data_IF_219092455861
#
_entry.id   IF_219092455861
#
_cell.length_a   1.000
_cell.length_b   1.000
_cell.length_c   1.000
_cell.angle_alpha   90.00
_cell.angle_beta   90.00
_cell.angle_gamma   90.00
#
_symmetry.space_group_name_H-M   'P 1'
#
loop_
_entity.id
_entity.type
_entity.pdbx_description
1 polymer ?
#
# COMPACT_ATOMS: atom_id res chain seq x y z
N UNK A 1 18.43 -25.39 -47.89
CA UNK A 1 19.04 -25.73 -46.64
C UNK A 1 17.67 -26.02 -45.67
N UNK A 2 17.05 -27.16 -45.31
CA UNK A 2 15.90 -26.51 -44.54
C UNK A 2 16.37 -26.38 -43.17
N UNK A 3 15.79 -25.53 -42.01
CA UNK A 3 16.41 -25.61 -40.66
C UNK A 3 15.15 -25.69 -39.86
N UNK A 4 14.57 -26.81 -39.42
CA UNK A 4 13.10 -27.26 -38.53
C UNK A 4 13.52 -26.28 -37.54
N UNK A 5 12.62 -25.70 -37.05
CA UNK A 5 12.56 -25.04 -35.90
C UNK A 5 11.79 -25.86 -34.97
N UNK A 6 12.60 -26.67 -33.67
CA UNK A 6 11.90 -27.19 -32.39
C UNK A 6 11.25 -25.81 -31.88
N UNK A 7 10.29 -26.09 -31.29
CA UNK A 7 9.27 -25.23 -30.32
C UNK A 7 9.74 -25.94 -29.22
N UNK A 8 10.59 -26.05 -28.24
CA UNK A 8 9.92 -26.68 -26.85
C UNK A 8 8.78 -26.23 -26.49
N UNK A 9 7.83 -26.43 -26.01
CA UNK A 9 6.31 -26.08 -25.30
C UNK A 9 6.88 -26.76 -24.11
N UNK A 10 6.91 -25.05 -23.50
CA UNK A 10 6.68 -25.44 -21.54
C UNK A 10 5.67 -25.56 -21.33
N UNK A 11 5.18 -26.98 -20.78
CA UNK A 11 3.32 -26.97 -20.29
C UNK A 11 3.65 -26.40 -18.95
N UNK A 12 3.07 -25.33 -19.10
CA UNK A 12 2.53 -24.59 -17.53
C UNK A 12 1.49 -25.46 -17.29
N UNK A 13 1.91 -26.47 -15.71
CA UNK A 13 1.11 -26.78 -15.44
C UNK A 13 0.23 -25.61 -14.82
N UNK A 14 -1.16 -26.02 -14.49
CA UNK A 14 -2.17 -25.08 -13.76
C UNK A 14 -2.19 -25.87 -12.90
N UNK A 15 -1.59 -25.27 -11.58
CA UNK A 15 -1.61 -25.39 -10.15
C UNK A 15 -2.55 -25.16 -9.76
N UNK A 16 -4.13 -25.72 -9.45
CA UNK A 16 -5.35 -25.50 -8.99
C UNK A 16 -5.14 -25.31 -7.37
N UNK A 17 -5.25 -24.00 -7.24
CA UNK A 17 -4.96 -23.48 -5.75
C UNK A 17 -5.75 -23.29 -4.80
N UNK A 18 -6.36 -24.83 -4.90
CA UNK A 18 -7.74 -24.90 -4.26
C UNK A 18 -7.58 -25.30 -2.71
N UNK A 19 -9.18 -24.24 -1.97
CA UNK A 19 -9.08 -24.16 -0.87
C UNK A 19 -8.98 -25.22 0.41
N UNK A 20 -7.99 -25.26 1.24
CA UNK A 20 -7.66 -25.66 1.98
C UNK A 20 -8.69 -26.32 3.15
N UNK A 21 -9.25 -26.95 3.28
CA UNK A 21 -9.58 -27.78 4.88
C UNK A 21 -8.59 -28.22 5.47
N UNK A 22 -8.36 -27.94 7.02
CA UNK A 22 -7.11 -28.51 7.57
C UNK A 22 -8.31 -28.90 8.93
N UNK A 23 -7.94 -29.96 9.32
CA UNK A 23 -8.81 -30.25 10.53
C UNK A 23 -7.73 -30.45 12.11
N UNK A 24 -8.02 -29.27 12.71
CA UNK A 24 -6.84 -29.38 14.22
C UNK A 24 -7.87 -29.93 14.97
N UNK A 25 -7.13 -30.85 15.77
CA UNK A 25 -7.30 -31.22 17.24
C UNK A 25 -7.16 -30.23 18.25
N UNK A 26 -8.25 -29.43 18.14
CA UNK A 26 -8.38 -28.26 19.68
C UNK A 26 -9.46 -29.02 20.27
N UNK A 27 -9.07 -29.96 21.42
CA UNK A 27 -10.40 -30.23 22.34
C UNK A 27 -10.64 -29.14 23.03
N UNK A 28 -11.80 -28.61 22.94
CA UNK A 28 -12.01 -27.12 23.95
C UNK A 28 -13.01 -27.51 25.01
N UNK A 29 -12.70 -29.11 25.03
CA UNK A 29 -12.99 -29.36 26.58
C UNK A 29 -13.02 -28.73 27.71
N UNK A 30 -11.26 -28.16 27.45
CA UNK A 30 -10.60 -27.38 28.39
C UNK A 30 -11.03 -26.02 28.49
N UNK A 31 -11.31 -25.33 27.78
CA UNK A 31 -11.78 -24.07 27.24
C UNK A 31 -13.36 -23.64 28.26
N UNK A 32 -13.02 -23.55 29.31
CA UNK A 32 -13.58 -22.80 30.61
C UNK A 32 -14.63 -21.75 30.13
N UNK A 33 -14.43 -21.05 29.59
CA UNK A 33 -15.46 -19.46 29.23
C UNK A 33 -15.16 -19.27 27.62
N UNK A 34 -16.30 -18.22 27.62
CA UNK A 34 -16.74 -17.69 25.96
C UNK A 34 -15.40 -16.98 25.64
N UNK A 35 -14.75 -16.64 26.17
CA UNK A 35 -13.29 -15.65 26.14
C UNK A 35 -12.21 -16.05 26.04
N UNK A 36 -11.99 -17.90 26.48
CA UNK A 36 -11.09 -18.22 25.90
C UNK A 36 -10.76 -19.04 25.18
N UNK A 37 -12.34 -19.37 24.24
CA UNK A 37 -12.59 -20.28 23.50
C UNK A 37 -12.41 -19.17 22.05
N UNK A 38 -12.89 -17.97 21.70
CA UNK A 38 -12.82 -16.45 21.29
C UNK A 38 -11.45 -16.52 20.90
N UNK A 39 -10.58 -16.56 22.04
CA UNK A 39 -9.25 -16.61 22.03
C UNK A 39 -8.61 -16.91 21.19
N UNK A 40 -8.56 -18.63 21.43
CA UNK A 40 -8.22 -19.60 20.58
C UNK A 40 -8.66 -19.61 19.09
N UNK A 41 -9.80 -19.36 18.89
CA UNK A 41 -10.32 -19.24 17.18
C UNK A 41 -9.79 -18.14 16.67
N UNK A 42 -9.44 -16.91 17.06
CA UNK A 42 -8.61 -16.06 16.38
C UNK A 42 -6.76 -16.25 16.43
N UNK A 43 -6.75 -16.95 17.13
CA UNK A 43 -4.88 -17.49 17.56
C UNK A 43 -4.74 -18.56 16.36
N UNK A 44 -5.97 -19.60 15.96
CA UNK A 44 -5.97 -20.45 14.99
C UNK A 44 -6.32 -19.64 13.97
N UNK A 45 -7.27 -19.40 13.50
CA UNK A 45 -7.38 -18.00 12.13
C UNK A 45 -6.29 -17.85 11.84
N UNK A 46 -5.67 -16.96 12.56
CA UNK A 46 -4.71 -16.02 12.12
C UNK A 46 -5.29 -14.78 11.70
N UNK A 47 -6.55 -14.43 12.01
CA UNK A 47 -6.78 -12.79 12.05
C UNK A 47 -6.74 -12.12 13.15
N UNK A 48 -6.29 -10.92 13.07
CA UNK A 48 -5.66 -9.99 13.86
C UNK A 48 -6.68 -8.99 14.04
N UNK A 49 -7.27 -8.84 12.91
CA UNK A 49 -7.78 -7.39 12.59
C UNK A 49 -9.19 -7.56 11.49
N UNK A 50 -10.08 -6.55 11.05
CA UNK A 50 -10.74 -6.91 10.24
C UNK A 50 -12.37 -6.70 10.65
N UNK A 51 -13.06 -7.83 9.70
CA UNK A 51 -14.54 -7.73 10.13
C UNK A 51 -14.69 -9.28 10.70
N UNK A 52 -15.21 -9.72 11.53
CA UNK A 52 -15.72 -10.74 11.88
C UNK A 52 -17.40 -10.89 11.79
N UNK A 53 -17.32 -12.14 11.54
CA UNK A 53 -19.00 -12.89 11.79
C UNK A 53 -19.24 -13.75 12.85
N UNK A 54 -20.05 -14.03 13.69
CA UNK A 54 -20.32 -15.05 14.55
C UNK A 54 -21.63 -15.72 14.34
N UNK A 55 -21.98 -16.81 13.65
CA UNK A 55 -23.01 -17.41 13.20
C UNK A 55 -23.76 -17.71 14.65
N UNK A 56 -24.34 -18.32 14.89
CA UNK A 56 -25.36 -18.69 15.99
C UNK A 56 -24.89 -17.81 17.40
N UNK A 57 -25.40 -16.37 17.12
CA UNK A 57 -24.68 -15.66 18.17
C UNK A 57 -25.59 -15.71 19.48
N UNK A 58 -26.11 -16.84 19.66
CA UNK A 58 -26.93 -16.66 20.89
C UNK A 58 -27.42 -15.35 21.76
N UNK A 59 -27.17 -15.32 23.07
CA UNK A 59 -27.06 -14.26 24.05
C UNK A 59 -26.52 -13.04 23.70
N UNK A 60 -25.19 -12.95 22.67
CA UNK A 60 -24.10 -12.34 22.21
C UNK A 60 -22.93 -12.11 22.93
N UNK A 61 -22.83 -13.17 24.06
CA UNK A 61 -21.41 -12.76 24.65
C UNK A 61 -20.32 -13.25 24.46
N UNK A 62 -20.06 -14.83 23.61
CA UNK A 62 -19.06 -15.26 22.85
C UNK A 62 -19.10 -14.34 21.32
N UNK A 63 -20.35 -13.49 20.87
CA UNK A 63 -20.12 -12.38 19.56
C UNK A 63 -19.16 -11.43 20.44
N UNK A 64 -19.09 -10.62 21.50
CA UNK A 64 -18.30 -9.47 22.38
C UNK A 64 -17.03 -10.38 22.94
N UNK A 65 -16.63 -11.14 23.15
CA UNK A 65 -15.45 -12.16 23.28
C UNK A 65 -14.65 -12.15 22.36
N UNK A 66 -15.06 -12.45 20.51
CA UNK A 66 -14.54 -12.42 19.05
C UNK A 66 -13.94 -11.24 19.33
N UNK A 67 -14.16 -10.34 19.85
CA UNK A 67 -13.80 -8.42 19.87
C UNK A 67 -12.78 -7.97 20.59
N UNK A 68 -11.76 -9.03 20.29
CA UNK A 68 -10.04 -9.13 21.22
C UNK A 68 -9.43 -7.70 21.52
N UNK A 69 -9.42 -7.06 20.27
CA UNK A 69 -9.13 -5.64 20.30
C UNK A 69 -9.62 -4.59 18.98
N UNK A 70 -9.53 -3.07 18.82
CA UNK A 70 -10.00 -2.33 18.48
C UNK A 70 -9.93 -2.40 16.96
N UNK A 71 -8.98 -3.68 16.61
CA UNK A 71 -9.15 -3.64 15.17
C UNK A 71 -9.90 -4.32 14.68
N UNK A 72 -10.62 -4.92 15.19
CA UNK A 72 -11.57 -5.91 14.98
C UNK A 72 -13.10 -5.09 15.24
N UNK A 73 -14.06 -5.37 14.01
CA UNK A 73 -15.07 -5.78 13.97
C UNK A 73 -15.92 -6.39 13.75
N UNK A 74 -16.89 -7.14 15.20
CA UNK A 74 -17.79 -8.16 15.07
C UNK A 74 -19.14 -8.09 15.09
N UNK A 75 -19.82 -8.65 14.24
CA UNK A 75 -21.19 -8.51 14.07
C UNK A 75 -21.96 -10.68 14.02
N UNK A 76 -22.72 -10.42 15.14
CA UNK A 76 -23.24 -11.81 15.52
C UNK A 76 -24.50 -11.72 14.57
N UNK A 77 -25.00 -12.95 13.95
CA UNK A 77 -26.29 -13.54 12.95
C UNK A 77 -27.03 -14.71 13.95
N UNK A 78 -27.98 -14.13 13.90
CA UNK A 78 -29.21 -15.35 14.18
C UNK A 78 -30.44 -15.29 13.77
N UNK A 79 -30.88 -16.80 13.49
CA UNK A 79 -32.22 -16.48 12.49
C UNK A 79 -33.46 -16.65 13.62
N UNK A 80 -32.77 -16.69 14.92
CA UNK A 80 -33.93 -16.24 15.40
C UNK A 80 -34.01 -14.81 15.99
N UNK A 81 -35.14 -14.06 15.58
CA UNK A 81 -35.10 -13.00 16.45
C UNK A 81 -35.41 -12.45 17.78
N UNK A 82 -36.19 -13.05 18.57
CA UNK A 82 -36.11 -12.91 19.98
C UNK A 82 -34.59 -13.12 20.57
N UNK A 83 -33.60 -13.92 19.94
CA UNK A 83 -32.27 -14.19 20.56
C UNK A 83 -31.57 -12.76 20.38
N UNK A 84 -31.66 -12.56 18.91
CA UNK A 84 -31.29 -11.21 18.33
C UNK A 84 -31.68 -10.15 19.20
N UNK A 85 -32.93 -9.65 19.81
CA UNK A 85 -33.30 -8.77 20.42
C UNK A 85 -32.80 -8.59 21.93
N UNK A 86 -32.86 -9.80 22.46
CA UNK A 86 -32.24 -10.07 23.79
C UNK A 86 -30.42 -9.56 23.80
N UNK A 87 -29.95 -10.27 22.86
CA UNK A 87 -28.37 -9.81 22.70
C UNK A 87 -28.40 -8.39 22.11
N UNK A 88 -29.29 -7.46 21.60
CA UNK A 88 -29.00 -6.27 21.29
C UNK A 88 -29.32 -5.58 22.57
N UNK A 89 -30.01 -5.73 23.73
CA UNK A 89 -30.02 -4.79 24.67
C UNK A 89 -29.04 -5.60 25.75
N UNK A 90 -28.83 -6.42 26.22
CA UNK A 90 -27.25 -7.01 26.57
C UNK A 90 -26.09 -5.91 25.85
N UNK A 91 -26.02 -6.22 25.06
CA UNK A 91 -24.99 -5.33 24.18
C UNK A 91 -24.72 -3.84 24.75
N UNK A 92 -26.12 -3.32 24.42
CA UNK A 92 -26.33 -1.81 24.84
C UNK A 92 -25.86 -1.33 26.20
N UNK A 93 -26.59 -2.21 27.31
CA UNK A 93 -26.26 -2.04 28.66
C UNK A 93 -25.00 -2.25 28.89
N UNK A 94 -24.00 -3.24 28.36
CA UNK A 94 -22.33 -3.17 28.54
C UNK A 94 -21.87 -2.46 28.15
N UNK A 95 -22.45 -1.48 27.19
CA UNK A 95 -21.74 -0.36 26.60
C UNK A 95 -21.38 -0.73 25.18
N UNK A 96 -21.22 -2.29 24.90
CA UNK A 96 -20.61 -3.03 24.01
C UNK A 96 -21.04 -2.57 22.11
N UNK A 97 -22.11 -1.99 22.28
CA UNK A 97 -23.02 -1.76 20.90
C UNK A 97 -22.49 -1.23 20.15
N UNK A 98 -22.54 -1.10 18.58
CA UNK A 98 -21.74 -0.53 17.93
C UNK A 98 -19.95 -1.08 17.35
N UNK A 99 -19.18 -1.14 17.61
CA UNK A 99 -18.25 -2.08 17.48
C UNK A 99 -18.59 -3.92 17.72
N UNK A 100 -19.43 -3.54 18.20
CA UNK A 100 -19.76 -5.24 18.36
C UNK A 100 -21.03 -4.91 17.62
N UNK A 101 -22.32 -5.56 16.85
CA UNK A 101 -23.52 -5.80 16.23
C UNK A 101 -23.98 -6.88 16.59
N UNK A 102 -25.45 -7.33 16.40
CA UNK A 102 -26.30 -8.63 16.22
C UNK A 102 -27.58 -8.37 15.33
N UNK A 103 -27.82 -9.15 14.41
CA UNK A 103 -28.68 -9.10 13.50
C UNK A 103 -29.43 -10.05 12.93
N UNK A 104 -30.63 -10.43 12.67
CA UNK A 104 -31.36 -11.45 12.18
C UNK A 104 -31.22 -11.44 10.65
N UNK A 105 -30.41 -12.70 10.06
CA UNK A 105 -30.46 -13.04 9.20
C UNK A 105 -31.05 -14.14 8.46
N UNK A 106 -31.42 -14.92 7.18
CA UNK A 106 -32.89 -15.79 6.74
C UNK A 106 -32.00 -16.93 6.98
N UNK A 107 -30.66 -17.76 7.46
CA UNK A 107 -30.40 -19.45 8.04
C UNK A 107 -29.75 -19.75 6.46
N UNK A 108 -29.57 -19.01 5.44
CA UNK A 108 -29.14 -19.60 4.13
C UNK A 108 -28.08 -18.47 3.57
N UNK A 109 -28.49 -17.24 3.44
CA UNK A 109 -28.15 -16.35 2.81
C UNK A 109 -27.63 -15.18 3.86
N UNK A 110 -26.12 -15.00 3.79
CA UNK A 110 -25.32 -14.18 4.49
C UNK A 110 -25.52 -12.28 4.42
N UNK A 111 -25.54 -11.88 5.06
CA UNK A 111 -26.38 -10.00 4.55
C UNK A 111 -24.93 -9.12 4.01
N UNK A 112 -24.10 -10.04 3.34
CA UNK A 112 -22.74 -9.10 3.09
C UNK A 112 -22.93 -9.68 1.25
N UNK A 113 -21.81 -8.24 0.99
CA UNK A 113 -21.35 -8.29 -0.19
C UNK A 113 -20.44 -9.50 -0.30
N UNK A 114 -19.83 -9.71 -1.65
CA UNK A 114 -18.95 -10.73 -1.59
C UNK A 114 -17.40 -9.74 -1.35
N UNK A 115 -16.50 -10.65 -0.59
CA UNK A 115 -14.86 -10.46 0.16
C UNK A 115 -15.08 -9.22 1.02
N UNK A 116 -16.05 -9.27 2.28
CA UNK A 116 -16.16 -8.10 3.21
C UNK A 116 -15.81 -9.09 4.33
N UNK A 117 -15.92 -9.91 4.67
CA UNK A 117 -15.46 -10.76 5.91
C UNK A 117 -14.13 -11.48 6.43
N UNK A 118 -13.58 -10.84 7.03
CA UNK A 118 -11.71 -11.69 7.55
C UNK A 118 -12.21 -12.89 8.10
N UNK A 119 -13.45 -13.46 8.87
CA UNK A 119 -13.22 -14.35 9.76
C UNK A 119 -14.88 -14.54 10.01
N UNK A 120 -15.59 -16.15 9.71
CA UNK A 120 -16.78 -16.65 10.05
C UNK A 120 -16.49 -17.63 10.94
N UNK A 121 -16.88 -17.27 12.41
CA UNK A 121 -17.19 -18.30 13.33
C UNK A 121 -18.27 -19.27 13.11
N UNK A 122 -18.65 -20.32 12.59
CA UNK A 122 -19.96 -20.89 12.68
C UNK A 122 -19.99 -22.01 14.34
N UNK A 123 -21.47 -21.70 14.67
CA UNK A 123 -21.36 -22.37 16.12
C UNK A 123 -23.05 -22.35 15.88
N UNK A 124 -23.72 -23.62 15.71
CA UNK A 124 -25.14 -23.99 15.74
C UNK A 124 -25.97 -23.50 14.45
N UNK A 125 -25.67 -22.59 13.75
CA UNK A 125 -25.80 -22.69 12.65
C UNK A 125 -25.26 -22.75 10.87
N UNK A 126 -25.67 -23.28 9.59
CA UNK A 126 -25.15 -23.77 9.12
C UNK A 126 -25.72 -22.96 7.76
N UNK A 127 -24.37 -22.44 7.06
CA UNK A 127 -24.24 -22.08 6.27
C UNK A 127 -23.97 -22.85 4.75
N UNK A 128 -24.23 -22.32 3.40
CA UNK A 128 -23.68 -23.58 2.10
C UNK A 128 -21.93 -23.23 2.13
N UNK A 129 -20.78 -23.95 2.15
CA UNK A 129 -19.38 -23.58 1.78
C UNK A 129 -19.71 -22.87 0.91
N UNK A 130 -20.01 -22.52 -0.05
CA UNK A 130 -19.82 -21.73 -1.62
C UNK A 130 -20.09 -20.23 -0.84
N UNK A 131 -21.04 -20.24 0.24
CA UNK A 131 -21.72 -18.93 0.66
C UNK A 131 -20.77 -18.04 1.54
N UNK A 132 -20.15 -19.38 2.15
CA UNK A 132 -18.92 -18.74 3.46
C UNK A 132 -17.94 -18.27 2.56
N UNK A 133 -17.50 -18.96 1.73
CA UNK A 133 -16.45 -18.60 0.04
C UNK A 133 -16.61 -17.03 -0.08
N UNK A 134 -18.37 -17.19 -0.26
CA UNK A 134 -18.66 -15.63 -1.34
C UNK A 134 -18.45 -14.73 -0.17
N UNK A 135 -18.37 -14.49 0.38
CA UNK A 135 -18.50 -13.32 1.93
C UNK A 135 -17.03 -13.41 1.86
N UNK A 136 -16.12 -14.39 2.22
CA UNK A 136 -14.91 -14.42 2.70
C UNK A 136 -14.17 -13.72 2.07
N UNK A 137 -13.09 -12.77 2.93
CA UNK A 137 -12.36 -11.86 1.91
C UNK A 137 -11.17 -12.72 1.06
N UNK A 138 -10.28 -12.39 0.19
CA UNK A 138 -8.65 -13.24 0.27
C UNK A 138 -7.87 -13.88 1.40
N UNK A 139 -8.15 -14.81 1.37
CA UNK A 139 -7.00 -15.42 2.89
C UNK A 139 -7.83 -15.09 4.24
N UNK A 140 -8.96 -14.42 3.85
CA UNK A 140 -10.00 -14.92 5.13
C UNK A 140 -10.10 -16.05 5.72
N UNK A 141 -10.93 -16.78 6.39
CA UNK A 141 -11.52 -17.53 7.03
C UNK A 141 -12.75 -18.05 7.81
N UNK A 142 -12.97 -19.44 7.74
CA UNK A 142 -14.26 -19.98 8.50
C UNK A 142 -13.79 -21.02 9.20
N UNK A 143 -13.89 -21.07 10.92
CA UNK A 143 -14.13 -21.48 11.65
C UNK A 143 -15.46 -22.43 11.83
N UNK A 144 -15.28 -23.74 11.90
CA UNK A 144 -16.85 -24.09 11.54
C UNK A 144 -16.66 -25.16 12.92
N UNK A 145 -17.50 -25.23 13.33
CA UNK A 145 -18.08 -26.13 14.63
C UNK A 145 -18.65 -27.55 14.32
N UNK A 146 -18.06 -28.34 14.70
CA UNK A 146 -18.74 -29.85 14.05
C UNK A 146 -18.62 -30.97 15.56
N UNK A 147 -20.21 -30.61 16.13
CA UNK A 147 -19.74 -31.44 17.65
C UNK A 147 -18.71 -30.60 18.73
N UNK A 148 -18.12 -30.98 19.12
CA UNK A 148 -16.78 -30.35 19.86
C UNK A 148 -15.45 -30.18 19.22
N UNK A 149 -15.74 -30.29 17.72
CA UNK A 149 -14.38 -30.16 16.85
C UNK A 149 -15.02 -28.41 16.06
N UNK A 150 -13.43 -27.60 15.97
CA UNK A 150 -13.52 -27.04 14.86
C UNK A 150 -12.53 -27.23 13.65
N UNK A 151 -12.75 -27.13 12.48
CA UNK A 151 -12.22 -26.65 11.39
C UNK A 151 -12.39 -25.55 10.90
N UNK A 152 -11.15 -25.78 9.95
CA UNK A 152 -10.81 -24.07 9.38
C UNK A 152 -11.05 -24.60 8.06
N UNK A 153 -11.49 -23.63 7.45
CA UNK A 153 -11.41 -23.11 5.74
C UNK A 153 -11.23 -21.67 5.19
N UNK A 154 -10.10 -21.88 4.62
CA UNK A 154 -9.28 -20.74 4.00
C UNK A 154 -9.95 -20.51 2.54
N UNK A 155 -9.95 -19.35 2.74
CA UNK A 155 -10.09 -18.48 0.86
C UNK A 155 -9.13 -18.78 0.55
N UNK A 156 -8.85 -19.16 -0.78
CA UNK A 156 -7.49 -18.72 -1.52
C UNK A 156 -7.17 -17.05 -2.13
N UNK A 157 -6.00 -16.73 -2.33
CA UNK A 157 -6.24 -15.20 -2.62
C UNK A 157 -5.93 -15.77 -4.36
N UNK A 158 -7.05 -14.67 -5.01
CA UNK A 158 -7.26 -14.75 -6.66
C UNK A 158 -5.70 -14.50 -7.28
N UNK A 159 -5.53 -15.38 -8.49
CA UNK A 159 -4.76 -14.97 -9.21
C UNK A 159 -4.55 -13.84 -9.96
N UNK A 160 -5.76 -13.14 -9.99
CA UNK A 160 -6.40 -11.83 -10.93
C UNK A 160 -6.00 -10.65 -9.71
N UNK A 161 -5.80 -10.28 -8.68
CA UNK A 161 -5.52 -9.26 -7.77
C UNK A 161 -4.23 -8.84 -7.60
N UNK A 162 -3.81 -8.22 -8.17
CA UNK A 162 -2.60 -7.73 -7.91
C UNK A 162 -2.32 -6.46 -6.63
N UNK A 163 -1.27 -6.42 -6.14
CA UNK A 163 -0.47 -5.42 -5.83
C UNK A 163 -0.49 -4.27 -5.83
N UNK A 164 -0.16 -2.81 -4.81
CA UNK A 164 0.43 -2.00 -5.58
C UNK A 164 1.12 -1.57 -4.55
N UNK A 165 2.48 -1.90 -4.57
CA UNK A 165 3.28 -1.86 -3.78
C UNK A 165 4.57 -0.51 -3.45
N UNK A 166 4.16 0.39 -4.80
CA UNK A 166 4.95 1.62 -4.61
C UNK A 166 4.27 2.46 -4.98
N UNK A 167 4.08 3.86 -4.87
CA UNK A 167 3.65 5.08 -5.56
C UNK A 167 3.36 5.13 -6.93
N UNK A 168 4.48 4.48 -7.94
CA UNK A 168 4.49 4.14 -9.16
C UNK A 168 4.10 3.04 -9.36
N UNK A 169 3.20 1.73 -8.82
CA UNK A 169 3.03 0.42 -8.90
C UNK A 169 3.87 -0.27 -8.07
N UNK A 170 5.16 -0.68 -8.91
CA UNK A 170 6.33 -1.53 -8.40
C UNK A 170 7.61 -0.64 -8.35
N UNK A 171 8.44 -1.03 -8.25
CA UNK A 171 10.25 -0.45 -8.33
C UNK A 171 10.35 0.02 -9.59
N UNK A 172 10.13 -0.20 -10.61
CA UNK A 172 10.34 -0.50 -11.93
C UNK A 172 9.67 1.59 -12.60
N UNK A 173 8.75 1.67 -11.50
CA UNK A 173 8.33 3.12 -11.89
C UNK A 173 7.11 3.08 -12.74
N UNK A 174 6.65 2.31 -13.42
CA UNK A 174 5.67 1.74 -14.34
C UNK A 174 4.26 1.52 -13.56
N UNK A 175 3.69 3.15 -13.89
CA UNK A 175 1.89 2.95 -13.32
C UNK A 175 1.33 2.06 -14.25
N UNK A 176 1.52 0.55 -14.18
CA UNK A 176 0.13 -0.36 -14.90
C UNK A 176 0.15 -1.06 -14.08
N UNK A 177 -0.87 -1.64 -13.08
CA UNK A 177 -0.57 -3.18 -12.73
C UNK A 177 -1.48 -4.12 -13.60
N UNK A 178 -1.04 -5.35 -13.46
CA UNK A 178 -1.28 -6.53 -13.81
C UNK A 178 -2.60 -6.76 -13.20
N UNK A 179 -3.22 -6.62 -12.30
CA UNK A 179 -4.89 -6.61 -12.20
C UNK A 179 -5.49 -6.96 -13.23
N UNK A 180 -6.80 -7.95 -13.19
CA UNK A 180 -7.58 -8.39 -14.08
C UNK A 180 -8.62 -7.97 -13.61
N UNK A 181 -8.94 -8.16 -12.68
CA UNK A 181 -10.38 -7.88 -11.38
C UNK A 181 -11.27 -6.86 -11.77
N UNK A 182 -10.08 -5.66 -11.76
CA UNK A 182 -10.80 -4.27 -11.36
C UNK A 182 -10.93 -3.81 -13.07
N UNK A 183 -12.24 -3.04 -13.34
CA UNK A 183 -13.30 -2.96 -14.71
C UNK A 183 -13.47 -1.58 -13.93
N UNK A 184 -14.93 -1.55 -14.89
CA UNK A 184 -16.03 -0.40 -15.08
C UNK A 184 -16.83 -0.90 -13.78
N UNK A 185 -16.80 0.43 -12.75
CA UNK A 185 -17.29 -0.03 -11.26
C UNK A 185 -18.63 -0.07 -11.61
N UNK A 186 -18.79 -1.29 -11.04
CA UNK A 186 -20.42 -1.35 -10.43
C UNK A 186 -21.19 -1.56 -9.68
N UNK A 187 -20.54 -1.64 -8.62
CA UNK A 187 -21.14 -1.14 -7.00
C UNK A 187 -20.09 -0.51 -5.89
N UNK A 188 -20.37 -0.06 -4.86
CA UNK A 188 -19.23 0.41 -3.99
C UNK A 188 -19.05 -0.71 -3.08
N UNK A 189 -17.75 -1.01 -2.64
CA UNK A 189 -17.24 -2.91 -2.14
C UNK A 189 -17.62 -1.67 -0.50
N UNK A 190 -16.89 -0.78 -0.32
CA UNK A 190 -17.13 -0.04 1.10
C UNK A 190 -16.88 1.55 1.10
N UNK A 191 -16.98 1.88 1.93
CA UNK A 191 -17.12 3.61 2.42
C UNK A 191 -16.24 3.66 3.78
N UNK A 192 -15.28 4.51 3.61
CA UNK A 192 -13.98 4.70 4.66
C UNK A 192 -14.57 5.60 5.39
N UNK A 193 -14.05 6.35 6.56
CA UNK A 193 -13.89 7.56 7.34
C UNK A 193 -12.19 7.75 7.24
N UNK A 194 -12.07 9.05 7.02
CA UNK A 194 -12.88 10.22 7.01
C UNK A 194 -12.71 10.41 5.70
N UNK A 195 -14.84 11.46 5.64
CA UNK A 195 -15.25 11.42 4.48
C UNK A 195 -14.90 12.55 3.71
N UNK A 196 -13.93 13.64 4.33
CA UNK A 196 -13.64 14.63 3.96
C UNK A 196 -12.53 14.91 3.70
N UNK A 197 -11.53 15.82 3.09
CA UNK A 197 -10.57 16.09 2.84
C UNK A 197 -10.31 17.68 3.62
N UNK A 198 -9.18 18.26 3.90
CA UNK A 198 -9.04 19.42 5.21
C UNK A 198 -8.92 20.94 3.79
N UNK A 199 -8.65 20.56 2.55
CA UNK A 199 -8.47 21.70 1.63
C UNK A 199 -8.41 21.40 0.67
N UNK A 200 -9.12 22.04 -0.69
CA UNK A 200 -9.07 21.86 -1.71
C UNK A 200 -7.79 22.52 -2.80
N UNK A 201 -7.32 24.05 -2.11
CA UNK A 201 -6.13 24.92 -2.48
C UNK A 201 -4.93 25.07 -1.75
N UNK A 202 -4.64 23.71 -0.98
CA UNK A 202 -3.84 23.50 -0.08
C UNK A 202 -2.94 22.37 -0.23
N UNK A 203 -1.91 21.60 0.61
CA UNK A 203 -1.52 20.87 0.46
C UNK A 203 -2.54 19.46 0.82
N UNK A 204 -2.34 18.44 -0.32
CA UNK A 204 -3.37 17.19 -0.27
C UNK A 204 -3.47 16.71 0.52
N UNK A 205 -5.20 16.44 1.47
CA UNK A 205 -4.88 15.97 2.57
C UNK A 205 -4.28 14.40 2.64
N UNK A 206 -4.42 13.66 1.23
CA UNK A 206 -3.76 12.21 1.58
C UNK A 206 -2.63 12.67 0.57
N UNK A 207 -1.39 12.47 1.29
CA UNK A 207 -0.13 12.11 0.88
C UNK A 207 0.26 11.05 -0.02
N UNK A 208 0.14 9.69 0.10
CA UNK A 208 0.98 8.86 -0.36
C UNK A 208 -0.30 7.61 -0.24
N UNK A 209 -0.42 6.64 -0.92
CA UNK A 209 -1.47 5.32 -0.77
C UNK A 209 -0.03 4.00 -1.78
N UNK A 210 0.11 2.88 -0.69
CA UNK A 210 0.05 1.43 -1.35
C UNK A 210 -0.56 0.72 -0.77
N UNK A 211 -0.88 -0.37 -1.25
CA UNK A 211 -1.84 -1.74 -1.35
C UNK A 211 -0.18 -3.01 -1.36
N UNK A 212 -0.49 -3.91 -0.27
CA UNK A 212 -0.09 -5.28 -0.42
C UNK A 212 -0.15 -5.73 0.56
N UNK A 213 -0.85 -7.31 0.14
CA UNK A 213 -0.94 -8.13 1.01
C UNK A 213 -2.72 -8.49 1.69
N UNK A 214 -3.28 -7.54 0.53
CA UNK A 214 -4.77 -7.69 1.00
C UNK A 214 -4.89 -6.01 2.22
N UNK A 215 -4.24 -5.25 2.35
CA UNK A 215 -4.30 -4.11 3.32
C UNK A 215 -4.03 -2.90 2.21
N UNK A 216 -4.58 -1.56 2.34
CA UNK A 216 -4.23 -0.05 1.58
C UNK A 216 -3.34 0.44 3.03
N UNK A 217 -2.15 1.01 3.00
CA UNK A 217 -1.41 2.04 3.49
C UNK A 217 -1.66 3.39 3.03
N UNK A 218 -1.67 4.33 3.63
CA UNK A 218 -1.70 6.05 3.11
C UNK A 218 -1.36 6.73 4.41
N UNK A 219 -0.84 7.74 3.99
CA UNK A 219 -0.58 9.34 4.93
C UNK A 219 -1.32 9.71 4.56
N UNK A 220 -2.50 10.66 5.51
CA UNK A 220 -3.38 11.08 5.23
C UNK A 220 -3.22 12.87 6.88
N UNK A 221 -3.28 13.88 6.72
CA UNK A 221 -3.84 14.73 7.57
C UNK A 221 -5.33 15.15 7.86
N UNK A 222 -5.32 14.18 8.91
CA UNK A 222 -6.76 14.30 9.62
C UNK A 222 -6.45 15.57 10.39
N UNK A 223 -6.13 16.25 10.49
CA UNK A 223 -6.22 17.49 11.18
C UNK A 223 -8.04 18.42 10.90
N UNK A 224 -7.98 19.27 12.14
CA UNK A 224 -9.59 19.59 11.71
C UNK A 224 -9.57 20.35 10.70
N UNK A 225 -10.99 20.03 10.07
CA UNK A 225 -11.70 21.02 9.03
C UNK A 225 -12.01 22.34 8.96
N UNK A 226 -12.10 22.65 10.37
CA UNK A 226 -12.68 24.35 10.49
C UNK A 226 -11.90 25.27 9.65
N UNK A 227 -10.73 25.24 9.82
CA UNK A 227 -9.47 25.99 9.36
C UNK A 227 -8.62 25.46 8.72
N UNK A 228 -7.82 25.35 7.50
CA UNK A 228 -6.62 25.00 6.93
C UNK A 228 -5.52 26.13 7.86
N UNK A 229 -5.83 26.91 8.31
CA UNK A 229 -4.75 27.63 9.28
C UNK A 229 -4.70 26.35 10.64
N UNK A 230 -5.75 26.14 10.89
CA UNK A 230 -4.78 24.96 12.62
C UNK A 230 -4.21 23.88 11.76
N UNK A 231 -2.72 23.69 13.20
CA UNK A 231 -2.53 22.57 12.79
C UNK A 231 -2.91 20.90 12.13
N UNK A 232 -1.81 20.47 11.35
CA UNK A 232 -2.32 19.40 10.70
C UNK A 232 -1.78 18.25 11.83
N UNK A 233 -2.77 17.08 11.66
CA UNK A 233 -2.40 15.99 11.77
C UNK A 233 -2.28 14.65 11.21
N UNK A 234 -0.94 14.71 10.51
CA UNK A 234 -0.48 13.93 9.70
C UNK A 234 -0.02 12.22 10.10
N UNK A 235 -0.71 11.62 9.74
CA UNK A 235 -1.29 9.73 10.31
C UNK A 235 -0.67 9.07 9.13
N UNK A 236 0.00 8.33 9.54
CA UNK A 236 -0.08 6.74 8.74
C UNK A 236 -0.92 5.86 8.75
N UNK A 237 -1.77 5.15 8.22
CA UNK A 237 -2.56 4.71 8.35
C UNK A 237 -2.94 3.08 7.62
N UNK A 238 -3.24 2.25 8.23
CA UNK A 238 -3.76 0.34 7.23
C UNK A 238 -5.10 0.83 7.55
N UNK A 239 -5.73 -0.21 6.62
CA UNK A 239 -6.73 -0.23 6.65
C UNK A 239 -6.81 -2.05 6.07
N UNK A 240 -7.89 -2.72 6.41
CA UNK A 240 -8.04 -3.82 5.29
C UNK A 240 -8.83 -3.49 3.92
N UNK A 241 -8.48 -4.08 2.77
CA UNK A 241 -8.62 -3.71 1.98
C UNK A 241 -9.71 -3.75 0.81
N UNK A 242 -10.60 -4.77 1.90
CA UNK A 242 -11.80 -5.11 1.81
C UNK A 242 -12.86 -5.05 2.02
N UNK A 243 -12.68 -4.26 3.37
CA UNK A 243 -14.05 -3.54 4.43
C UNK A 243 -13.50 -2.49 4.63
N UNK A 244 -12.56 -2.33 4.69
CA UNK A 244 -12.03 -0.81 5.05
C UNK A 244 -11.90 -0.20 6.73
N UNK A 245 -12.02 -1.71 7.44
CA UNK A 245 -11.71 -1.77 9.28
C UNK A 245 -10.58 -0.90 9.13
N UNK A 246 -10.15 -0.12 9.97
CA UNK A 246 -8.86 0.59 10.48
C UNK A 246 -7.71 -0.57 10.99
N UNK A 247 -6.90 -0.89 10.87
CA UNK A 247 -6.42 -2.26 11.26
C UNK A 247 -5.01 -1.28 12.32
N UNK A 248 -4.73 -0.07 12.27
CA UNK A 248 -3.82 0.85 13.20
C UNK A 248 -3.45 2.20 12.38
N UNK A 249 -2.96 3.13 13.45
CA UNK A 249 -2.97 4.40 12.99
C UNK A 249 -1.49 4.54 13.87
N UNK A 250 -0.41 5.45 12.71
CA UNK A 250 1.27 5.82 13.50
C UNK A 250 0.74 7.67 13.08
N UNK A 251 1.53 8.09 14.18
CA UNK A 251 1.52 9.34 14.08
C UNK A 251 2.33 9.92 13.17
N UNK A 252 2.43 11.00 12.25
CA UNK A 252 3.98 11.58 11.78
C UNK A 252 3.93 12.67 12.48
N UNK A 253 4.91 13.47 13.33
CA UNK A 253 4.90 14.74 13.73
C UNK A 253 4.81 16.06 12.74
N UNK A 254 5.73 15.47 11.73
CA UNK A 254 6.30 16.32 10.76
C UNK A 254 6.08 15.94 9.76
N UNK A 255 5.57 16.28 8.65
CA UNK A 255 5.45 16.56 7.20
C UNK A 255 5.79 17.43 6.57
N UNK A 256 5.41 17.46 5.09
CA UNK A 256 5.55 18.74 4.73
C UNK A 256 4.55 19.54 4.76
N UNK A 257 5.03 20.82 4.44
CA UNK A 257 4.14 22.44 5.08
C UNK A 257 2.33 22.01 4.80
N UNK A 258 1.57 21.84 5.68
CA UNK A 258 0.09 21.31 5.15
C UNK A 258 -0.69 23.11 4.21
N UNK A 259 0.11 24.19 4.57
CA UNK A 259 -0.05 25.67 3.98
C UNK A 259 0.51 25.63 2.55
N UNK A 260 1.16 24.38 1.56
CA UNK A 260 1.69 24.82 0.44
C UNK A 260 0.53 24.89 -0.44
N UNK A 261 0.41 25.51 -1.52
CA UNK A 261 -0.74 25.96 -2.52
C UNK A 261 -1.12 24.27 -3.57
N UNK A 262 -2.32 24.94 -3.85
CA UNK A 262 -2.74 23.76 -5.21
C UNK A 262 -2.57 22.36 -5.21
N UNK A 263 -2.30 21.31 -3.55
CA UNK A 263 -2.23 19.98 -3.66
C UNK A 263 -1.52 19.73 -4.49
N UNK A 264 0.27 20.70 -4.22
CA UNK A 264 1.39 20.32 -5.25
C UNK A 264 2.35 20.35 -4.21
N UNK A 265 3.62 19.30 -4.44
CA UNK A 265 4.94 19.19 -3.80
C UNK A 265 4.88 18.35 -2.80
N UNK A 266 6.04 18.33 -2.37
CA UNK A 266 7.20 18.13 -3.09
C UNK A 266 7.07 16.81 -4.22
N UNK A 267 7.47 16.94 -5.36
CA UNK A 267 6.62 15.76 -6.35
C UNK A 267 7.25 14.60 -6.01
N UNK A 268 7.55 14.26 -5.31
CA UNK A 268 8.99 12.82 -4.65
C UNK A 268 7.99 12.39 -3.20
N UNK A 269 7.17 13.49 -2.83
CA UNK A 269 7.04 13.25 -1.25
C UNK A 269 5.69 11.96 -1.39
N UNK A 270 4.85 11.44 -2.31
CA UNK A 270 4.20 10.19 -2.91
C UNK A 270 5.41 9.13 -2.39
N UNK A 271 6.69 8.89 -2.90
CA UNK A 271 7.99 7.70 -3.31
C UNK A 271 8.18 7.40 -1.67
N UNK A 272 8.17 7.75 -0.47
CA UNK A 272 8.14 8.11 0.69
C UNK A 272 7.05 6.71 1.71
N UNK A 273 6.50 6.21 1.17
CA UNK A 273 5.73 4.92 1.39
C UNK A 273 6.07 3.79 0.62
N UNK A 274 5.77 2.55 0.82
CA UNK A 274 6.43 1.56 0.26
C UNK A 274 6.04 0.39 0.98
N UNK A 275 4.92 -0.68 0.24
CA UNK A 275 4.60 -1.47 1.29
C UNK A 275 5.00 -3.06 0.39
N UNK A 276 5.80 -4.06 1.05
CA UNK A 276 6.13 -4.91 0.47
C UNK A 276 6.11 -6.39 1.21
N UNK A 277 5.09 -7.47 0.87
CA UNK A 277 5.13 -8.43 1.41
C UNK A 277 4.54 -8.28 3.21
N UNK A 278 4.81 -8.42 4.29
CA UNK A 278 4.21 -8.14 5.43
C UNK A 278 5.42 -6.85 5.92
N UNK A 279 5.37 -5.67 5.32
CA UNK A 279 6.21 -4.81 5.63
C UNK A 279 6.09 -3.81 5.16
N UNK A 280 5.71 -2.49 5.91
CA UNK A 280 5.15 -0.99 5.11
C UNK A 280 7.10 -0.29 5.75
N UNK A 281 7.59 0.57 4.86
CA UNK A 281 8.90 1.19 4.48
C UNK A 281 8.15 2.87 4.33
N UNK A 282 8.83 3.45 5.25
CA UNK A 282 8.39 4.81 5.25
C UNK A 282 9.13 5.79 6.06
N UNK A 283 9.69 7.00 6.03
CA UNK A 283 9.95 8.14 6.71
C UNK A 283 8.58 8.91 7.72
N UNK A 284 8.52 8.59 8.91
CA UNK A 284 7.96 9.09 9.71
C UNK A 284 8.03 10.41 10.15
N UNK A 285 8.58 11.38 9.17
CA UNK A 285 8.79 12.64 9.51
C UNK A 285 9.05 13.25 8.08
N UNK A 286 9.44 14.43 7.69
CA UNK A 286 9.34 15.25 6.28
C UNK A 286 11.78 14.67 6.26
N UNK A 287 12.10 14.89 7.41
CA UNK A 287 13.08 14.55 7.58
C UNK A 287 13.64 13.46 8.29
N UNK A 288 12.93 12.54 8.62
CA UNK A 288 13.21 11.37 9.26
C UNK A 288 13.84 10.23 8.62
N UNK A 289 14.50 8.81 9.48
CA UNK A 289 15.16 8.17 8.33
C UNK A 289 13.80 7.07 8.12
N UNK A 290 14.33 6.70 7.34
CA UNK A 290 13.11 5.31 6.87
C UNK A 290 12.72 3.95 8.26
N UNK A 291 12.01 4.08 8.14
CA UNK A 291 11.25 3.04 8.93
C UNK A 291 10.80 1.84 9.01
N UNK A 292 11.09 0.59 9.17
CA UNK A 292 10.58 -0.84 8.65
C UNK A 292 9.47 -0.76 9.75
N UNK A 293 8.17 -1.42 9.60
CA UNK A 293 6.85 -1.23 10.39
C UNK A 293 6.10 -3.13 10.18
N UNK A 294 5.90 -3.32 10.94
CA UNK A 294 5.25 -4.67 10.78
C UNK A 294 3.38 -4.35 10.05
N UNK A 295 3.17 -4.89 8.66
CA UNK A 295 1.94 -3.89 8.16
C UNK A 295 0.94 -4.76 9.07
N UNK A 296 0.85 -5.73 9.49
CA UNK A 296 -0.66 -5.86 10.12
C UNK A 296 -0.72 -5.57 11.34
N UNK A 297 0.77 -5.08 12.11
CA UNK A 297 0.07 -4.47 13.68
C UNK A 297 0.46 -2.88 13.90
N UNK A 298 1.41 -2.69 12.86
CA UNK A 298 1.75 -1.49 12.81
C UNK A 298 3.18 -1.16 14.00
N UNK A 299 3.93 -2.14 14.08
CA UNK A 299 4.67 -2.13 15.20
C UNK A 299 6.04 -1.59 14.48
N UNK A 300 6.93 -0.84 15.21
CA UNK A 300 8.31 -0.52 14.71
C UNK A 300 8.77 -1.77 14.76
N UNK A 301 9.33 -1.95 12.88
CA UNK A 301 10.23 -3.50 13.19
C UNK A 301 11.94 -2.64 13.27
N UNK A 302 12.25 -1.66 12.75
CA UNK A 302 13.51 -1.46 12.13
C UNK A 302 13.82 0.56 12.03
N UNK A 303 14.01 0.97 12.50
CA UNK A 303 14.87 2.50 11.97
C UNK A 303 15.99 2.25 11.08
N UNK A 304 16.17 2.55 10.04
CA UNK A 304 17.52 2.87 9.43
C UNK A 304 18.28 4.35 9.00
N UNK A 305 18.60 4.15 10.51
CA UNK A 305 19.38 5.51 11.07
C UNK A 305 20.28 6.52 9.86
N UNK A 306 20.80 5.34 9.51
CA UNK A 306 21.79 6.20 8.22
C UNK A 306 21.11 6.84 7.56
N UNK A 307 19.80 6.62 7.01
CA UNK A 307 18.84 7.34 5.88
C UNK A 307 18.11 8.63 6.34
N UNK A 308 18.35 9.32 7.67
CA UNK A 308 18.31 10.39 7.98
C UNK A 308 17.76 11.62 6.77
N UNK A 309 17.04 12.31 6.11
CA UNK A 309 16.54 12.93 5.09
C UNK A 309 16.38 12.33 3.76
N UNK A 310 15.89 11.08 3.98
CA UNK A 310 15.17 10.47 2.68
C UNK A 310 13.88 11.23 1.90
N UNK A 311 14.40 11.14 0.57
CA UNK A 311 13.38 11.89 -0.32
C UNK A 311 12.61 11.00 -1.25
N UNK A 312 13.37 9.92 -1.55
CA UNK A 312 12.88 8.88 -2.30
C UNK A 312 13.35 7.30 -1.59
N UNK A 313 12.27 6.19 -1.59
CA UNK A 313 12.74 4.89 -1.36
C UNK A 313 11.61 4.66 -2.29
N UNK A 314 13.05 2.95 -2.30
CA UNK A 314 12.32 2.00 -3.19
C UNK A 314 12.75 0.55 -2.61
N UNK A 315 11.73 -0.63 -2.74
CA UNK A 315 12.26 -1.84 -2.01
C UNK A 315 12.15 -2.78 -2.65
N UNK A 316 13.14 -3.88 -2.92
CA UNK A 316 12.95 -5.02 -3.88
C UNK A 316 13.79 -6.03 -3.04
N UNK A 317 13.06 -7.27 -3.43
CA UNK A 317 14.02 -8.37 -2.93
C UNK A 317 15.35 -8.13 -1.72
N UNK A 318 14.61 -7.94 -1.03
CA UNK A 318 15.34 -7.71 0.45
C UNK A 318 16.21 -6.39 0.55
N UNK A 319 16.21 -5.61 -0.49
CA UNK A 319 17.06 -4.38 -0.91
C UNK A 319 16.20 -3.46 -0.34
N UNK A 320 16.68 -2.58 0.70
CA UNK A 320 16.22 -1.10 0.53
C UNK A 320 17.03 0.03 -0.29
N UNK A 321 16.65 0.73 -1.10
CA UNK A 321 17.59 1.80 -1.94
C UNK A 321 16.84 3.33 -1.97
N UNK A 322 17.36 4.22 -1.18
CA UNK A 322 16.97 4.98 -0.45
C UNK A 322 18.07 6.18 -0.79
N UNK A 323 17.56 7.53 -1.62
CA UNK A 323 17.96 8.89 -1.83
C UNK A 323 17.47 9.87 -0.22
N UNK A 324 18.87 10.05 -0.08
CA UNK A 324 19.01 10.75 1.07
C UNK A 324 19.73 12.43 0.69
N UNK A 325 19.47 13.22 1.46
CA UNK A 325 19.51 14.39 1.61
C UNK A 325 20.04 14.92 2.66
N UNK A 326 21.60 15.12 2.86
CA UNK A 326 22.12 15.58 4.01
C UNK A 326 22.16 17.03 4.25
N UNK A 327 21.91 17.97 3.44
CA UNK A 327 21.81 19.18 3.26
C UNK A 327 20.19 19.70 3.82
N UNK A 328 19.67 21.05 2.97
CA UNK A 328 18.57 22.03 3.32
C UNK A 328 17.55 20.95 2.38
N UNK A 329 16.27 20.84 2.34
CA UNK A 329 15.18 20.20 1.47
C UNK A 329 15.31 21.94 0.68
N UNK A 330 14.28 21.27 -0.41
CA UNK A 330 14.22 22.62 -1.11
C UNK A 330 13.32 23.62 -0.71
N UNK A 331 12.33 22.70 0.35
CA UNK A 331 10.85 23.35 0.79
C UNK A 331 11.16 23.83 2.24
N UNK A 332 12.36 24.16 2.96
CA UNK A 332 12.60 24.07 4.15
C UNK A 332 12.32 25.57 4.84
N UNK A 333 12.67 26.31 4.11
CA UNK A 333 12.27 27.28 4.56
C UNK A 333 10.69 28.33 3.52
N UNK A 334 9.90 27.27 3.45
CA UNK A 334 8.60 27.95 3.21
C UNK A 334 7.87 28.24 4.06
N UNK A 335 7.28 29.40 4.28
CA UNK A 335 6.58 30.25 4.70
C UNK A 335 5.36 30.90 3.81
N UNK A 336 4.31 30.14 4.19
CA UNK A 336 2.73 31.53 3.07
C UNK A 336 3.29 33.13 3.58
N UNK A 337 3.03 33.30 2.05
CA UNK A 337 3.10 34.83 2.22
C UNK A 337 1.44 35.23 1.94
N UNK A 338 0.95 34.67 1.06
CA UNK A 338 -1.02 35.19 1.14
C UNK A 338 -1.66 33.85 2.02
N UNK A 339 -2.84 34.20 1.87
CA UNK A 339 -3.91 33.20 2.06
C UNK A 339 -4.17 32.67 1.60
N UNK A 340 -4.06 33.27 -0.15
CA UNK A 340 -4.09 31.89 -1.21
C UNK A 340 -3.54 32.83 -2.31
N UNK A 341 -2.80 31.55 -3.28
CA UNK A 341 -2.80 32.10 -4.79
C UNK A 341 -0.75 32.65 -4.32
N UNK A 342 -0.33 31.71 -3.48
CA UNK A 342 1.35 31.64 -3.34
C UNK A 342 1.47 31.02 -4.77
N UNK A 343 1.01 30.05 -5.55
CA UNK A 343 0.84 29.28 -6.50
C UNK A 343 2.38 30.15 -7.44
N UNK A 344 1.76 30.95 -7.78
CA UNK A 344 2.73 31.22 -8.84
C UNK A 344 3.99 32.12 -8.46
N UNK A 345 4.34 32.40 -7.09
CA UNK A 345 5.22 32.59 -6.16
C UNK A 345 6.29 31.26 -6.07
N UNK A 346 5.48 30.50 -5.76
CA UNK A 346 5.95 28.72 -5.53
C UNK A 346 6.13 28.29 -6.18
N UNK A 347 5.62 28.65 -7.63
CA UNK A 347 6.72 27.85 -9.06
C UNK A 347 7.47 28.91 -9.52
N UNK A 348 8.48 29.92 -9.14
CA UNK A 348 9.08 30.97 -9.05
C UNK A 348 10.67 30.70 -8.15
N UNK A 349 9.88 30.43 -6.93
CA UNK A 349 11.00 30.63 -5.86
C UNK A 349 11.41 28.96 -5.51
N UNK A 350 10.58 28.11 -5.98
CA UNK A 350 11.07 26.26 -5.60
C UNK A 350 10.60 26.01 -6.54
N UNK A 351 12.31 24.99 -6.67
CA UNK A 351 12.70 23.95 -7.46
C UNK A 351 13.61 22.96 -7.60
N UNK A 352 14.36 21.81 -7.60
CA UNK A 352 14.87 21.04 -7.65
C UNK A 352 16.34 21.79 -7.88
N UNK A 353 16.79 21.78 -6.61
CA UNK A 353 18.41 22.45 -6.26
C UNK A 353 19.84 21.60 -7.35
N UNK A 354 19.65 21.17 -7.62
CA UNK A 354 20.40 19.83 -8.18
C UNK A 354 21.75 19.70 -7.60
N UNK A 355 21.99 20.03 -6.04
CA UNK A 355 22.82 19.62 -5.52
C UNK A 355 22.81 18.28 -5.19
N UNK A 356 24.25 17.51 -5.11
CA UNK A 356 24.39 16.26 -4.71
C UNK A 356 23.18 15.72 -3.70
N UNK A 357 23.19 14.48 -3.76
CA UNK A 357 22.43 13.29 -2.69
C UNK A 357 23.16 11.90 -2.36
N UNK A 358 22.99 11.74 -1.05
CA UNK A 358 23.24 10.23 -1.35
C UNK A 358 22.37 9.27 -1.37
N UNK A 359 22.60 7.98 -2.68
CA UNK A 359 22.20 6.74 -3.00
C UNK A 359 22.83 5.98 -1.97
N UNK A 360 21.53 5.19 -0.92
CA UNK A 360 22.11 4.09 -0.16
C UNK A 360 21.38 3.00 -0.60
N UNK A 361 22.25 1.88 -0.03
CA UNK A 361 21.73 0.76 -0.56
C UNK A 361 21.78 0.06 0.78
N UNK A 362 20.98 -0.61 1.41
CA UNK A 362 20.83 -1.19 2.61
C UNK A 362 19.54 -2.62 2.67
N UNK A 363 21.04 -3.75 2.89
CA UNK A 363 20.04 -4.85 3.58
C UNK A 363 18.78 -5.11 4.45
N UNK A 364 17.85 -5.03 4.39
CA UNK A 364 16.18 -4.93 5.20
C UNK A 364 16.38 -5.66 6.54
N UNK A 365 17.30 -6.76 6.39
CA UNK A 365 17.12 -7.84 7.40
C UNK A 365 18.03 -7.39 8.19
N UNK A 366 19.14 -7.01 8.22
CA UNK A 366 20.39 -6.99 8.80
C UNK A 366 20.62 -5.19 9.41
N UNK A 367 20.05 -4.57 8.26
CA UNK A 367 20.58 -3.30 8.44
C UNK A 367 21.30 -2.72 8.12
N UNK A 368 22.02 -3.51 7.52
CA UNK A 368 23.72 -2.55 6.91
C UNK A 368 23.76 -1.94 5.62
N UNK A 369 24.37 -1.37 5.90
CA UNK A 369 24.59 0.07 4.44
C UNK A 369 25.33 -1.05 3.49
N UNK A 370 24.87 -2.01 2.61
CA UNK A 370 26.25 -2.34 1.17
C UNK A 370 26.57 -1.70 0.69
N UNK A 371 26.42 -0.51 0.09
CA UNK A 371 27.03 0.62 -0.43
C UNK A 371 26.49 1.90 -0.01
N UNK A 372 26.88 2.92 -0.35
CA UNK A 372 26.65 4.36 -0.64
C UNK A 372 27.39 4.99 -1.38
N UNK A 373 26.96 5.99 -2.33
CA UNK A 373 27.05 7.07 -3.57
C UNK A 373 26.78 8.11 -3.70
N UNK A 374 27.06 9.15 -3.42
CA UNK A 374 26.86 10.71 -4.08
C UNK A 374 26.36 10.76 -5.15
N UNK A 375 25.99 11.62 -5.84
CA UNK A 375 25.19 11.95 -7.36
C UNK A 375 23.86 12.68 -7.05
N UNK A 376 24.10 13.47 -8.29
CA UNK A 376 22.94 14.71 -8.55
C UNK A 376 21.93 13.61 -8.76
N UNK A 377 20.65 13.40 -8.17
CA UNK A 377 19.68 12.92 -9.31
C UNK A 377 17.96 13.36 -9.41
N UNK A 378 17.78 13.68 -10.56
CA UNK A 378 16.31 14.08 -10.28
C UNK A 378 15.51 13.39 -9.77
N UNK A 379 14.48 14.05 -9.43
CA UNK A 379 12.90 13.53 -8.50
C UNK A 379 12.58 12.95 -9.54
N UNK A 380 12.18 11.92 -8.87
CA UNK A 380 11.18 10.59 -9.40
C UNK A 380 11.75 9.68 -10.33
N UNK A 381 12.95 9.64 -10.50
CA UNK A 381 13.93 8.89 -11.73
C UNK A 381 14.42 7.64 -11.25
N UNK A 382 14.69 7.47 -10.28
CA UNK A 382 15.42 6.52 -9.20
C UNK A 382 14.04 5.28 -9.63
N UNK A 383 14.40 3.74 -10.11
CA UNK A 383 14.18 2.68 -10.41
C UNK A 383 15.20 1.70 -9.76
N UNK A 384 14.28 0.51 -9.46
CA UNK A 384 15.00 -0.85 -9.26
C UNK A 384 14.61 -1.90 -9.54
N UNK A 385 15.73 -3.05 -10.39
CA UNK A 385 15.23 -3.85 -10.65
C UNK A 385 15.89 -5.51 -10.25
N UNK A 386 15.62 -6.76 -10.44
CA UNK A 386 16.48 -7.77 -10.05
C UNK A 386 17.80 -7.39 -9.40
N UNK A 387 18.52 -6.65 -10.84
CA UNK A 387 20.00 -6.79 -11.31
C UNK A 387 20.19 -5.24 -11.32
N UNK A 388 19.76 -4.09 -11.37
CA UNK A 388 20.06 -2.62 -11.39
C UNK A 388 19.38 -1.85 -10.86
N UNK A 389 19.69 -0.75 -10.96
CA UNK A 389 19.70 0.48 -10.25
C UNK A 389 19.55 1.76 -11.30
N UNK A 390 18.44 1.92 -11.51
CA UNK A 390 18.67 3.20 -12.67
C UNK A 390 17.97 4.55 -12.25
N UNK A 391 18.52 5.98 -12.61
CA UNK A 391 18.10 7.06 -12.03
C UNK A 391 18.74 8.19 -13.19
N UNK A 392 18.18 9.49 -13.47
CA UNK A 392 18.82 10.24 -14.19
C UNK A 392 19.43 11.55 -13.70
N UNK A 393 20.80 11.79 -13.87
CA UNK A 393 21.74 12.32 -12.62
C UNK A 393 21.72 13.69 -13.67
N UNK A 394 20.54 14.27 -14.06
CA UNK A 394 20.38 15.65 -14.48
C UNK A 394 21.09 16.40 -16.23
N UNK A 395 21.72 15.12 -16.64
CA UNK A 395 22.07 14.76 -17.79
C UNK A 395 21.91 14.10 -18.94
N UNK A 396 22.02 12.51 -18.30
CA UNK A 396 22.02 11.54 -18.47
C UNK A 396 21.20 10.17 -17.79
N UNK A 397 20.62 9.29 -18.19
CA UNK A 397 20.65 8.03 -17.32
C UNK A 397 21.63 7.24 -16.80
N UNK A 398 21.64 6.85 -15.48
CA UNK A 398 23.13 6.37 -14.83
C UNK A 398 22.32 5.24 -14.70
N UNK A 399 22.98 3.77 -14.91
CA UNK A 399 22.79 2.83 -14.47
C UNK A 399 23.78 2.28 -13.43
N UNK A 400 23.36 1.65 -12.30
CA UNK A 400 24.19 0.90 -11.44
C UNK A 400 24.15 -0.38 -11.37
N UNK A 401 25.08 -1.35 -10.79
CA UNK A 401 24.95 -2.77 -10.43
C UNK A 401 24.15 -2.93 -8.90
N UNK A 402 23.30 -3.18 -8.60
CA UNK A 402 21.92 -2.84 -7.39
C UNK A 402 22.65 -3.71 -6.23
N UNK A 403 23.97 -4.25 -5.95
CA UNK A 403 24.44 -4.99 -5.28
C UNK A 403 25.52 -4.20 -4.62
N UNK A 404 26.46 -3.81 -5.65
CA UNK A 404 27.81 -2.90 -5.45
C UNK A 404 27.61 -1.60 -5.74
N UNK A 405 26.64 -0.79 -6.03
CA UNK A 405 26.84 0.61 -6.51
C UNK A 405 27.36 0.73 -7.33
N UNK A 406 28.50 0.13 -8.10
CA UNK A 406 29.52 0.28 -9.31
C UNK A 406 28.58 0.67 -10.47
N UNK A 407 29.08 1.96 -11.39
CA UNK A 407 28.80 2.78 -12.70
C UNK A 407 28.83 1.02 -13.66
N UNK A 408 27.26 0.72 -14.29
CA UNK A 408 27.95 -0.45 -15.44
C UNK A 408 27.67 1.02 -16.65
N UNK A 409 26.84 1.63 -16.70
CA UNK A 409 26.68 2.50 -18.23
C UNK A 409 25.87 3.83 -17.40
N UNK A 410 26.52 4.68 -18.58
CA UNK A 410 25.46 5.95 -18.71
C UNK A 410 25.49 5.93 -19.84
N UNK A 411 23.98 6.87 -20.12
CA UNK A 411 23.52 6.95 -21.84
C UNK A 411 24.23 8.03 -22.36
N UNK A 412 23.57 8.14 -23.69
CA UNK A 412 23.75 9.64 -24.50
C UNK A 412 23.21 10.29 -23.31
N UNK A 413 23.40 12.16 -23.64
CA UNK A 413 22.15 13.04 -22.89
C UNK A 413 20.98 12.52 -23.08
N UNK A 414 19.82 13.08 -22.04
CA UNK A 414 18.76 12.37 -22.11
C UNK A 414 17.90 13.75 -21.73
N UNK A 415 17.92 14.75 -22.61
CA UNK A 415 17.01 15.93 -22.44
C UNK A 415 16.11 15.83 -21.32
N UNK A 416 15.77 17.26 -20.60
CA UNK A 416 15.01 17.83 -19.63
C UNK A 416 14.63 19.10 -19.70
N UNK A 417 13.54 19.22 -18.60
CA UNK A 417 13.14 20.56 -18.02
C UNK A 417 14.37 21.62 -17.94
N UNK A 418 14.42 22.63 -17.74
CA UNK A 418 15.75 23.08 -17.23
C UNK A 418 15.40 23.59 -15.88
N UNK A 419 14.42 23.60 -15.55
CA UNK A 419 13.77 24.05 -14.19
C UNK A 419 12.81 23.01 -13.59
N UNK A 420 13.14 22.22 -12.73
CA UNK A 420 12.10 21.04 -12.17
C UNK A 420 11.53 21.81 -10.95
N UNK A 421 10.22 22.27 -11.07
CA UNK A 421 9.43 22.39 -10.07
C UNK A 421 8.85 21.52 -9.40
N UNK A 422 8.78 22.37 -7.90
CA UNK A 422 7.75 20.67 -7.38
C UNK A 422 6.90 20.20 -7.24
N UNK A 423 5.96 21.03 -8.41
CA UNK A 423 4.76 20.36 -9.03
C UNK A 423 4.90 19.82 -10.62
N UNK A 424 6.06 19.26 -10.69
CA UNK A 424 6.55 18.59 -11.51
C UNK A 424 7.74 17.74 -11.63
N UNK A 425 7.62 16.24 -12.37
CA UNK A 425 8.42 15.41 -12.22
C UNK A 425 8.75 14.81 -13.79
N UNK A 426 10.33 14.84 -13.89
CA UNK A 426 10.79 13.80 -15.25
C UNK A 426 10.22 12.26 -14.65
N UNK A 427 10.16 11.45 -15.04
CA UNK A 427 9.81 10.09 -15.15
C UNK A 427 11.02 9.10 -16.03
N UNK A 428 11.04 7.95 -15.33
CA UNK A 428 11.79 6.68 -15.57
C UNK A 428 11.00 5.36 -15.38
N UNK A 429 10.93 4.56 -16.57
CA UNK A 429 10.38 3.05 -16.60
C UNK A 429 11.43 2.56 -17.21
N UNK A 430 11.37 1.04 -15.74
CA UNK A 430 12.26 0.11 -16.48
C UNK A 430 11.21 -1.55 -16.96
N UNK A 431 11.22 -1.52 -18.50
CA UNK A 431 10.31 -2.36 -18.75
C UNK A 431 10.88 -3.51 -19.61
N UNK A 432 11.21 -4.70 -19.01
CA UNK A 432 11.82 -5.79 -19.30
C UNK A 432 13.24 -5.16 -19.57
N UNK A 433 14.19 -5.63 -21.15
CA UNK A 433 15.40 -4.97 -21.34
C UNK A 433 15.62 -3.72 -22.16
N UNK A 434 14.13 -2.64 -21.46
CA UNK A 434 14.26 -1.54 -21.69
C UNK A 434 13.97 -0.52 -21.02
N UNK A 435 14.67 0.68 -20.61
CA UNK A 435 14.70 1.90 -19.86
C UNK A 435 14.08 2.81 -20.81
N UNK A 436 13.10 3.74 -20.20
CA UNK A 436 12.49 4.59 -21.07
C UNK A 436 12.40 5.60 -20.25
N UNK A 437 12.57 6.94 -20.59
CA UNK A 437 13.04 8.34 -20.14
C UNK A 437 11.92 9.51 -20.49
N UNK A 438 11.28 9.76 -19.49
CA UNK A 438 10.42 11.52 -20.12
C UNK A 438 11.16 12.69 -19.20
N UNK A 439 11.60 13.57 -19.99
CA UNK A 439 12.38 14.52 -18.95
C UNK A 439 11.25 16.47 -19.56
N UNK A 440 10.02 16.01 -19.97
CA UNK A 440 9.62 16.83 -20.37
C UNK A 440 9.88 17.93 -21.09
N UNK A 441 10.82 17.56 -22.18
CA UNK A 441 11.30 18.68 -23.12
C UNK A 441 10.17 17.96 -24.25
N UNK A 442 8.89 17.26 -24.26
CA UNK A 442 8.28 17.07 -25.36
C UNK A 442 8.64 15.41 -26.06
N UNK A 443 9.87 15.04 -25.94
CA UNK A 443 10.53 13.77 -26.05
C UNK A 443 10.35 12.30 -24.89
N UNK A 444 10.23 11.77 -25.56
CA UNK A 444 10.71 10.19 -24.90
C UNK A 444 11.64 9.07 -25.57
N UNK A 445 12.59 8.77 -24.73
CA UNK A 445 13.92 8.22 -25.31
C UNK A 445 13.67 6.92 -24.53
N UNK A 446 14.48 5.63 -25.79
CA UNK A 446 14.73 4.38 -24.71
C UNK A 446 16.23 4.08 -24.97
N UNK A 447 16.62 3.59 -24.04
CA UNK A 447 17.86 2.77 -23.75
C UNK A 447 17.39 1.14 -23.78
N UNK A 448 18.81 0.70 -24.23
CA UNK A 448 18.94 -0.85 -23.87
C UNK A 448 19.36 -1.10 -22.09
N UNK A 449 18.69 -1.97 -21.53
CA UNK A 449 19.10 -1.42 -19.98
C UNK A 449 20.35 -2.42 -19.99
N UNK A 450 20.79 -3.40 -20.52
CA UNK A 450 22.06 -4.12 -19.95
C UNK A 450 23.55 -2.92 -20.66
N UNK A 451 23.29 -2.49 -21.72
CA UNK A 451 24.12 -1.26 -22.24
C UNK A 451 24.19 -0.36 -21.88
N UNK A 452 23.19 0.61 -21.70
CA UNK A 452 22.48 1.65 -21.93
C UNK A 452 22.63 2.40 -23.61
N UNK A 453 22.99 1.64 -24.49
CA UNK A 453 22.38 1.98 -26.25
C UNK A 453 21.31 2.34 -26.16
N UNK A 454 21.03 3.72 -26.67
CA UNK A 454 20.19 4.58 -27.44
C UNK A 454 19.33 3.50 -28.29
N UNK A 455 18.14 3.19 -27.81
CA UNK A 455 17.59 2.19 -29.28
C UNK A 455 16.90 3.22 -30.16
N UNK A 456 16.12 4.23 -29.56
CA UNK A 456 15.20 5.03 -30.22
C UNK A 456 14.72 6.57 -29.51
N UNK A 457 14.11 7.36 -30.59
CA UNK A 457 13.36 8.51 -29.56
C UNK A 457 12.56 8.88 -30.54
N UNK A 458 11.18 9.21 -29.55
CA UNK A 458 9.71 9.29 -30.38
C UNK A 458 9.11 10.90 -29.39
N UNK A 459 8.46 11.45 -29.77
CA UNK A 459 7.83 12.63 -29.62
C UNK A 459 6.68 12.22 -28.05
N UNK A 460 6.86 12.92 -26.95
CA UNK A 460 6.27 12.62 -26.08
C UNK A 460 4.54 14.03 -25.83
N UNK A 461 3.66 13.18 -25.52
CA UNK A 461 2.60 14.03 -25.63
C UNK A 461 2.73 14.92 -24.19
N UNK A 462 1.88 16.12 -24.17
CA UNK A 462 1.49 16.89 -22.93
C UNK A 462 1.17 16.27 -21.95
N UNK A 463 1.60 15.55 -20.55
CA UNK A 463 1.09 15.19 -19.25
C UNK A 463 0.30 16.30 -18.93
N UNK A 464 -0.21 15.87 -17.61
CA UNK A 464 -1.38 16.41 -16.86
C UNK A 464 -1.28 17.65 -16.24
N UNK A 465 -1.74 18.97 -16.28
CA UNK A 465 -1.54 20.11 -15.95
C UNK A 465 -0.81 19.80 -14.27
N UNK A 466 0.39 20.70 -14.05
CA UNK A 466 1.31 20.40 -12.78
C UNK A 466 1.51 18.72 -12.31
N UNK A 467 1.82 17.94 -13.35
CA UNK A 467 2.19 16.67 -13.46
C UNK A 467 3.25 15.90 -13.68
N UNK A 468 3.78 15.00 -12.90
CA UNK A 468 4.60 14.23 -13.48
C UNK A 468 4.87 13.92 -14.82
N UNK A 469 5.92 13.68 -15.63
CA UNK A 469 5.51 12.93 -16.90
C UNK A 469 4.87 12.13 -17.13
N UNK A 470 3.48 11.71 -17.93
CA UNK A 470 2.58 10.08 -18.30
C UNK A 470 3.37 9.11 -19.00
N UNK A 471 4.46 8.75 -18.68
CA UNK A 471 5.23 7.85 -19.04
C UNK A 471 4.77 6.64 -18.66
N UNK A 472 4.33 5.55 -19.44
CA UNK A 472 3.96 4.05 -19.25
C UNK A 472 3.64 3.17 -20.02
N UNK A 473 3.86 1.81 -19.72
CA UNK A 473 3.88 0.71 -20.85
C UNK A 473 2.96 -0.57 -20.22
N UNK A 474 1.59 -0.60 -20.92
CA UNK A 474 0.63 -1.03 -21.00
C UNK A 474 0.66 -1.92 -22.48
N UNK A 475 0.57 -3.25 -22.27
CA UNK A 475 0.67 -4.66 -23.27
C UNK A 475 1.43 -4.76 -24.16
N UNK A 476 2.94 -3.70 -23.36
CA UNK A 476 4.20 -3.81 -24.98
C UNK A 476 4.22 -2.51 -25.05
N UNK A 477 3.08 -1.59 -25.54
CA UNK A 477 2.84 -0.16 -26.06
C UNK A 477 3.54 0.63 -24.42
N UNK A 478 4.09 1.69 -25.47
CA UNK A 478 4.65 2.87 -24.84
C UNK A 478 3.45 3.99 -25.14
#
# INVERSE_FOLDING_TARGET
>A
MSWIHRSRRVRLGTVAIAATICLFNVSPADAATPAEEARLLLEQSGITGGFVVHLGCGNGEATVALRANDRLQVQGLSSDAAQVAEARERLTEQGSYGPVAVDTFDGQTLPYIDNLVNLVVVDGESVARDELLRVLTPNGVAMIRDGDQWSKLTKPWPEEIDDWTHYLYDSKGNAVAHDQRAGPPRHLQWLGSPRWSRHHDRMASMSALVSAQGRIFYIMDEGSRVSIQLPPRWTLLARDAFNGTILWRQPIPEWQNHLWPLKSGPTQLARRLVAVDDRVFVTLGFHAPVTMIDAGTGETRRVFEATAGTEELLVNNGLLLAQVNRGAMETDDYAPALNVGDQGRVAREYAWNQKPREIMAIDIETGETLWSRETTMAPLTMTLDEQRAYFHDGQKVVCLDRKTGDQLWTSEPAARRQTITMNFGPKLVVYKSVVLFAGGDRTMKAFDSATGKHLWTAPHAQSGYQSPEDLLVANGLV
#
